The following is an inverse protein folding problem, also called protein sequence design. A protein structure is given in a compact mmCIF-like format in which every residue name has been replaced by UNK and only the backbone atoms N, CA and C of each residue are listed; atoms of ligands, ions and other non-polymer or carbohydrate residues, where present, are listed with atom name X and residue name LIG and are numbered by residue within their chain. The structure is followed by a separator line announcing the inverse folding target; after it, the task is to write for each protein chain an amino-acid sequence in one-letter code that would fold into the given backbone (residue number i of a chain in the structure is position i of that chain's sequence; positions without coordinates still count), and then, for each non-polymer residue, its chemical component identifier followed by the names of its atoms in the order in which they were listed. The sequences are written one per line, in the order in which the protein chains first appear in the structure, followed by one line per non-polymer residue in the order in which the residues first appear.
data_IF_250286161972
#
_entry.id   IF_250286161972
#
_cell.length_a   1.000
_cell.length_b   1.000
_cell.length_c   1.000
_cell.angle_alpha   90.00
_cell.angle_beta   90.00
_cell.angle_gamma   90.00
#
_symmetry.space_group_name_H-M   'P 1'
#
loop_
_entity.id
_entity.type
_entity.pdbx_description
1 polymer ?
#
# COMPACT_ATOMS: atom_id res chain seq x y z
N UNK A 1 -9.45 -6.28 -45.20
CA UNK A 1 -8.99 -7.53 -43.37
C UNK A 1 -7.89 -6.64 -43.74
N UNK A 2 -6.72 -6.13 -42.61
CA UNK A 2 -5.58 -5.34 -43.04
C UNK A 2 -4.64 -6.20 -42.98
N UNK A 3 -2.80 -6.54 -43.65
CA UNK A 3 -2.02 -6.90 -43.51
C UNK A 3 -1.43 -7.06 -42.23
N UNK A 4 -1.16 -6.52 -41.64
CA UNK A 4 -1.21 -5.74 -40.40
C UNK A 4 -1.61 -7.18 -39.03
N UNK A 5 -2.72 -7.49 -39.17
CA UNK A 5 -3.26 -8.94 -38.27
C UNK A 5 -2.40 -10.09 -38.54
N UNK A 6 -1.83 -10.27 -39.57
CA UNK A 6 -1.71 -11.40 -40.08
C UNK A 6 0.28 -11.69 -38.86
N UNK A 7 0.64 -10.79 -38.19
CA UNK A 7 2.08 -10.27 -38.24
C UNK A 7 1.88 -10.77 -36.55
N UNK A 8 0.67 -11.11 -35.97
CA UNK A 8 0.80 -11.57 -33.96
C UNK A 8 0.56 -13.13 -34.15
N UNK A 9 0.54 -13.76 -35.66
CA UNK A 9 0.21 -15.30 -35.19
C UNK A 9 1.52 -15.85 -35.87
N UNK A 10 2.77 -15.12 -35.32
CA UNK A 10 3.99 -16.00 -36.47
C UNK A 10 5.56 -16.74 -35.05
N UNK A 11 5.08 -17.80 -34.62
CA UNK A 11 5.92 -19.03 -33.70
C UNK A 11 6.44 -18.06 -32.96
N UNK A 12 6.16 -18.19 -31.51
CA UNK A 12 7.47 -18.36 -30.45
C UNK A 12 7.04 -19.94 -30.01
N UNK A 13 8.17 -20.53 -30.52
CA UNK A 13 8.78 -21.55 -29.69
C UNK A 13 9.49 -21.17 -28.73
N UNK A 14 9.17 -20.68 -27.67
CA UNK A 14 10.18 -20.49 -26.39
C UNK A 14 10.52 -21.63 -25.57
N UNK A 15 11.07 -22.37 -25.49
CA UNK A 15 11.70 -23.52 -24.29
C UNK A 15 12.03 -22.86 -23.24
N UNK A 16 11.38 -23.50 -22.21
CA UNK A 16 11.44 -22.72 -20.19
C UNK A 16 10.09 -22.01 -20.48
N UNK A 17 9.43 -23.51 -19.09
CA UNK A 17 8.13 -22.90 -19.02
C UNK A 17 8.54 -22.16 -17.68
N UNK A 18 8.65 -20.45 -17.75
CA UNK A 18 8.26 -19.72 -16.78
C UNK A 18 6.95 -19.60 -17.19
N UNK A 19 6.12 -20.01 -15.88
CA UNK A 19 4.26 -19.91 -15.67
C UNK A 19 4.74 -18.19 -15.61
N UNK A 20 4.00 -17.71 -16.62
CA UNK A 20 3.71 -16.41 -16.57
C UNK A 20 2.70 -16.31 -15.19
N UNK A 21 2.97 -16.56 -14.00
CA UNK A 21 1.95 -16.01 -12.55
C UNK A 21 1.71 -14.56 -12.83
N UNK A 22 0.13 -14.52 -12.84
CA UNK A 22 -0.17 -13.40 -13.18
C UNK A 22 -0.26 -12.70 -11.93
N UNK A 23 0.07 -11.42 -11.77
CA UNK A 23 0.63 -10.72 -10.41
C UNK A 23 -1.30 -10.25 -10.42
N UNK A 24 -1.48 -10.99 -9.07
CA UNK A 24 -2.74 -10.60 -8.56
C UNK A 24 -2.34 -9.07 -7.86
N UNK A 25 -3.43 -7.89 -8.33
CA UNK A 25 -3.33 -6.60 -7.22
C UNK A 25 -3.42 -6.66 -6.30
N UNK A 26 -2.69 -6.98 -5.19
CA UNK A 26 -3.57 -6.67 -4.17
C UNK A 26 -3.69 -4.96 -3.19
N UNK A 27 -4.37 -4.95 -3.30
CA UNK A 27 -4.98 -3.04 -3.11
C UNK A 27 -5.04 -3.06 -1.56
N UNK A 28 -4.98 -3.35 -0.60
CA UNK A 28 -5.12 -3.66 0.80
C UNK A 28 -3.36 -3.50 1.10
N UNK A 29 -2.56 -4.33 0.33
CA UNK A 29 -1.16 -3.47 1.09
C UNK A 29 -0.81 -2.24 0.59
N UNK A 30 -1.33 -1.84 -0.91
CA UNK A 30 -0.62 -0.21 -1.28
C UNK A 30 -1.50 0.78 -0.48
N UNK A 31 -3.06 0.01 -0.03
CA UNK A 31 -3.69 1.20 1.02
C UNK A 31 -2.82 1.22 2.44
N UNK A 32 -2.42 0.34 3.23
CA UNK A 32 -1.01 0.41 3.90
C UNK A 32 0.19 0.95 3.89
N UNK A 33 0.87 0.58 2.79
CA UNK A 33 1.65 1.70 2.21
C UNK A 33 1.60 3.45 2.34
N UNK A 34 0.73 3.46 1.73
CA UNK A 34 -0.40 5.07 1.63
C UNK A 34 -0.58 5.30 3.45
N UNK A 35 -0.82 4.97 4.08
CA UNK A 35 -1.30 5.17 5.78
C UNK A 35 0.30 4.86 5.97
N UNK A 36 1.11 4.03 5.93
CA UNK A 36 2.84 4.15 6.63
C UNK A 36 3.70 5.80 5.79
N UNK A 37 3.60 5.74 4.99
CA UNK A 37 3.52 7.31 3.92
C UNK A 37 3.34 8.57 5.06
N UNK A 38 1.65 8.53 4.74
CA UNK A 38 1.37 9.37 5.81
C UNK A 38 2.04 9.53 6.85
N UNK A 39 1.79 8.82 8.26
CA UNK A 39 2.66 8.88 9.14
C UNK A 39 4.07 8.66 9.07
N UNK A 40 4.80 8.70 8.68
CA UNK A 40 6.35 8.47 8.43
C UNK A 40 6.80 9.83 8.43
N UNK A 41 6.05 10.34 6.83
CA UNK A 41 6.17 12.16 6.28
C UNK A 41 5.17 12.81 7.02
N UNK A 42 4.35 12.65 8.06
CA UNK A 42 3.37 13.70 8.64
C UNK A 42 2.61 14.44 7.77
N UNK A 43 2.02 13.78 6.48
CA UNK A 43 1.51 14.13 5.27
C UNK A 43 -0.19 14.65 6.18
N UNK A 44 -0.43 15.89 5.51
CA UNK A 44 -1.93 15.96 5.84
C UNK A 44 -2.98 15.14 5.39
N UNK A 45 -3.41 14.31 5.32
CA UNK A 45 -5.04 13.61 5.92
C UNK A 45 -5.66 13.77 3.73
N UNK A 46 -5.79 15.49 3.77
CA UNK A 46 -6.41 16.33 2.68
C UNK A 46 -5.88 15.75 1.21
N UNK A 47 -4.09 15.35 1.83
CA UNK A 47 -3.66 15.25 0.27
C UNK A 47 -4.00 14.21 -0.50
N UNK A 48 -4.96 13.00 0.27
CA UNK A 48 -5.49 11.82 -0.63
C UNK A 48 -6.74 12.30 -1.64
N UNK A 49 -7.41 13.23 -1.24
CA UNK A 49 -8.45 14.22 -2.20
C UNK A 49 -7.96 15.04 -3.24
N UNK A 50 -6.50 15.31 -2.90
CA UNK A 50 -6.28 16.20 -4.24
C UNK A 50 -6.27 15.62 -5.34
N UNK A 51 -7.08 16.46 -6.48
CA UNK A 51 -6.48 16.04 -7.93
C UNK A 51 -5.79 15.62 -8.73
N UNK A 52 -4.35 16.39 -8.54
CA UNK A 52 -2.98 15.73 -8.74
C UNK A 52 -2.03 14.80 -8.21
N UNK A 53 -2.92 14.64 -6.90
CA UNK A 53 -2.55 13.28 -6.45
C UNK A 53 -3.32 12.01 -6.49
N UNK A 54 -4.31 12.32 -6.87
CA UNK A 54 -5.43 10.94 -7.52
C UNK A 54 -5.39 10.66 -8.59
N UNK A 55 -4.93 11.90 -9.71
CA UNK A 55 -4.78 11.58 -11.22
C UNK A 55 -2.63 10.91 -11.29
N UNK A 56 -2.05 11.44 -10.21
CA UNK A 56 -0.74 10.64 -10.16
C UNK A 56 -0.58 9.15 -9.77
N UNK A 57 -1.50 8.55 -8.77
CA UNK A 57 -1.62 7.79 -8.32
C UNK A 57 -2.14 6.86 -9.70
N UNK A 58 -3.32 7.23 -9.81
CA UNK A 58 -4.04 6.72 -11.44
C UNK A 58 -3.30 6.61 -12.27
N UNK A 59 -1.83 6.92 -12.71
CA UNK A 59 -1.41 6.97 -13.91
C UNK A 59 -0.16 5.59 -13.56
N UNK A 60 0.08 5.80 -12.18
CA UNK A 60 1.49 4.75 -11.55
C UNK A 60 0.49 3.12 -11.59
N UNK A 61 -0.76 2.94 -10.54
CA UNK A 61 -1.51 1.98 -10.81
C UNK A 61 -3.34 2.46 -11.25
N UNK A 62 -3.74 1.81 -12.69
CA UNK A 62 -4.68 2.52 -12.83
C UNK A 62 -5.87 1.21 -11.87
N UNK A 63 -5.27 0.32 -11.71
CA UNK A 63 -6.55 -1.10 -10.62
C UNK A 63 -6.36 0.21 -9.30
N UNK A 64 -5.63 0.72 -8.98
CA UNK A 64 -6.03 1.30 -7.41
C UNK A 64 -7.22 2.12 -7.56
N UNK A 65 -8.39 1.15 -6.07
CA UNK A 65 -9.67 2.06 -6.47
C UNK A 65 -9.11 3.45 -4.76
N UNK A 66 -9.14 4.60 -5.19
CA UNK A 66 -8.47 5.80 -4.64
C UNK A 66 -9.51 5.85 -3.44
N UNK A 67 -8.84 6.01 -2.68
CA UNK A 67 -9.45 5.68 -1.07
C UNK A 67 -9.93 7.25 -0.65
N UNK A 68 -10.92 7.21 0.24
CA UNK A 68 -11.42 8.55 0.74
C UNK A 68 -9.96 8.91 2.40
N UNK A 69 -10.41 10.02 2.75
CA UNK A 69 -9.74 10.63 3.84
C UNK A 69 -10.30 9.77 5.00
N UNK A 70 -10.87 9.65 5.21
CA UNK A 70 -11.84 8.38 6.61
C UNK A 70 -11.38 6.89 6.21
N UNK A 71 -10.89 6.36 4.81
CA UNK A 71 -10.59 5.14 4.81
C UNK A 71 -8.82 5.83 5.13
N UNK A 72 -8.15 6.31 5.17
CA UNK A 72 -7.02 6.75 5.17
C UNK A 72 -6.73 6.59 7.18
N UNK A 73 -7.77 7.57 7.47
CA UNK A 73 -7.80 7.79 9.07
C UNK A 73 -8.06 5.93 9.62
N UNK A 74 -8.93 5.19 8.52
CA UNK A 74 -9.12 4.29 9.57
C UNK A 74 -8.11 2.88 9.48
N UNK A 75 -6.86 3.37 8.31
CA UNK A 75 -6.18 2.29 7.96
C UNK A 75 -4.96 2.58 9.05
N UNK A 76 -4.30 3.79 9.37
CA UNK A 76 -3.80 4.38 10.02
C UNK A 76 -4.24 3.95 11.67
N UNK A 77 -5.48 3.90 12.10
CA UNK A 77 -5.81 3.63 13.45
C UNK A 77 -5.51 2.36 13.48
N UNK A 78 -5.40 1.45 12.51
CA UNK A 78 -5.30 -0.29 12.57
C UNK A 78 -4.11 -0.28 12.72
N UNK A 79 -2.99 0.87 12.14
CA UNK A 79 -1.67 0.49 12.11
C UNK A 79 -1.52 0.58 13.75
N UNK A 80 -1.69 2.17 14.39
CA UNK A 80 -1.69 2.00 15.82
C UNK A 80 -2.05 1.24 16.77
N UNK A 81 -3.20 0.49 16.45
CA UNK A 81 -3.88 -0.33 17.74
C UNK A 81 -2.71 -1.61 17.38
N UNK A 82 -1.75 -2.28 16.29
CA UNK A 82 -1.26 -3.58 15.95
C UNK A 82 -0.25 -2.91 16.62
N UNK A 83 0.35 -1.45 16.63
CA UNK A 83 1.91 -0.99 16.70
C UNK A 83 1.59 -1.09 18.60
N UNK A 84 1.01 -0.26 19.48
CA UNK A 84 0.13 -0.43 20.20
C UNK A 84 -0.03 -1.99 21.09
N UNK A 85 -0.39 -2.71 20.61
CA UNK A 85 -0.42 -4.15 21.15
C UNK A 85 0.81 -4.87 21.37
N UNK A 86 2.03 -4.82 20.10
CA UNK A 86 3.15 -4.80 20.26
C UNK A 86 3.93 -4.59 21.33
N UNK A 87 3.61 -3.20 21.24
CA UNK A 87 4.20 -2.60 23.12
C UNK A 87 3.56 -3.13 24.06
N UNK A 88 2.59 -3.27 24.47
CA UNK A 88 1.68 -3.94 25.41
C UNK A 88 2.38 -5.09 25.78
N UNK A 89 3.08 -5.81 24.66
CA UNK A 89 3.10 -7.59 24.71
C UNK A 89 4.91 -7.30 25.20
N UNK A 90 5.53 -6.35 24.40
CA UNK A 90 6.82 -6.12 24.66
C UNK A 90 7.08 -5.45 26.45
N UNK A 91 6.34 -4.80 26.85
CA UNK A 91 6.06 -4.39 28.41
C UNK A 91 5.50 -4.93 29.20
N UNK A 92 4.82 -6.08 28.72
CA UNK A 92 4.33 -7.11 29.73
C UNK A 92 5.33 -8.23 30.18
N UNK A 93 6.52 -8.10 28.76
CA UNK A 93 8.13 -9.24 29.32
C UNK A 93 8.86 -8.35 29.77
N UNK A 94 8.67 -6.73 30.43
CA UNK A 94 9.64 -6.33 31.39
C UNK A 94 9.81 -6.73 32.98
N UNK A 95 10.63 -7.30 33.63
CA UNK A 95 10.41 -7.50 34.64
C UNK A 95 10.98 -6.69 35.66
N UNK A 96 11.79 -5.18 35.10
CA UNK A 96 11.95 -4.34 35.92
C UNK A 96 11.67 -2.97 35.88
N UNK A 97 11.47 -2.04 36.71
CA UNK A 97 10.55 -0.88 36.45
C UNK A 97 11.06 -0.07 35.55
N UNK A 98 10.14 0.01 34.71
CA UNK A 98 10.28 1.62 33.81
C UNK A 98 9.41 2.48 34.29
N UNK A 99 10.39 3.86 33.92
CA UNK A 99 10.14 5.19 33.90
C UNK A 99 9.59 5.62 32.45
N UNK A 100 8.39 6.54 32.56
CA UNK A 100 7.91 6.77 31.42
C UNK A 100 7.99 8.19 31.53
N UNK A 101 8.51 9.46 30.68
CA UNK A 101 8.78 10.33 30.39
C UNK A 101 8.05 10.94 29.64
N UNK A 102 7.26 11.87 29.51
CA UNK A 102 6.52 12.58 28.03
C UNK A 102 6.98 14.27 28.13
N UNK A 103 7.58 14.31 26.85
CA UNK A 103 7.39 15.86 26.59
C UNK A 103 6.26 16.60 26.35
N UNK A 104 6.08 17.68 26.89
CA UNK A 104 5.00 18.22 26.97
C UNK A 104 4.73 19.50 25.77
#
# INVERSE_FOLDING_TARGET
MDIQQRFLMGNKKLSGGEELTSHVFRQEESRRELATMVILHDYPLLMVEHISFRRFIASLRPCFNMVSINTVNSNIMKIYDDEKLKCYQLLNKVKCRVAITTDM
#
